data_IF_612894474503
#
_entry.id   IF_612894474503
#
_cell.length_a   1.000
_cell.length_b   1.000
_cell.length_c   1.000
_cell.angle_alpha   90.00
_cell.angle_beta   90.00
_cell.angle_gamma   90.00
#
_symmetry.space_group_name_H-M   'P 1'
#
loop_
_entity.id
_entity.type
_entity.pdbx_description
1 polymer ?
#
# COMPACT_ATOMS: atom_id res chain seq x y z
N UNK A 1 30.13 -26.48 46.37
CA UNK A 1 29.97 -26.84 45.07
C UNK A 1 28.23 -26.83 44.99
N UNK A 2 27.59 -25.88 44.37
CA UNK A 2 26.40 -26.20 43.79
C UNK A 2 25.60 -24.58 43.02
N UNK A 3 26.05 -24.37 42.13
CA UNK A 3 25.69 -22.71 41.31
C UNK A 3 25.89 -23.04 40.41
N UNK A 4 25.35 -23.75 39.53
CA UNK A 4 25.79 -23.70 37.80
C UNK A 4 24.98 -24.73 37.20
N UNK A 5 23.28 -24.31 37.32
CA UNK A 5 22.26 -25.29 36.93
C UNK A 5 20.85 -24.60 36.26
N UNK A 6 20.72 -23.64 36.67
CA UNK A 6 19.87 -22.77 35.95
C UNK A 6 19.93 -21.95 34.41
N UNK A 7 20.79 -21.75 34.25
CA UNK A 7 21.13 -21.09 32.72
C UNK A 7 20.76 -21.26 31.27
N UNK A 8 20.57 -23.05 31.26
CA UNK A 8 20.18 -23.16 29.62
C UNK A 8 18.45 -23.20 30.00
N UNK A 9 17.72 -22.61 30.74
CA UNK A 9 16.34 -23.35 30.19
C UNK A 9 15.78 -21.42 29.88
N UNK A 10 16.60 -20.64 30.59
CA UNK A 10 16.33 -19.35 30.22
C UNK A 10 16.15 -18.81 28.86
N UNK A 11 17.33 -19.62 28.03
CA UNK A 11 17.84 -19.20 26.85
C UNK A 11 16.91 -20.25 25.48
N UNK A 12 16.25 -20.98 25.78
CA UNK A 12 15.24 -22.19 25.08
C UNK A 12 13.96 -21.62 24.97
N UNK A 13 13.38 -20.46 25.48
CA UNK A 13 12.51 -20.37 25.51
C UNK A 13 12.35 -18.85 24.84
N UNK A 14 13.34 -18.31 23.89
CA UNK A 14 12.85 -17.08 22.91
C UNK A 14 13.59 -17.71 21.74
N UNK A 15 13.35 -18.36 20.96
CA UNK A 15 13.54 -19.08 19.93
C UNK A 15 11.86 -19.05 18.87
N UNK A 16 10.98 -19.28 19.20
CA UNK A 16 9.57 -19.08 18.10
C UNK A 16 8.59 -18.47 18.29
N UNK A 17 9.21 -16.90 18.27
CA UNK A 17 8.20 -16.45 18.02
C UNK A 17 7.67 -15.50 16.17
N UNK A 18 7.59 -16.64 15.76
CA UNK A 18 7.53 -16.74 14.30
C UNK A 18 5.80 -15.14 14.50
N UNK A 19 6.29 -14.24 13.39
CA UNK A 19 5.22 -13.39 13.49
C UNK A 19 4.32 -13.53 12.53
N UNK A 20 3.10 -14.14 12.78
CA UNK A 20 1.81 -14.73 12.15
C UNK A 20 1.12 -13.75 12.24
N UNK A 21 0.62 -12.66 11.13
CA UNK A 21 0.38 -11.81 10.90
C UNK A 21 -1.03 -12.40 10.40
N UNK A 22 -2.23 -12.22 10.97
CA UNK A 22 -3.94 -12.28 10.42
C UNK A 22 -3.87 -12.01 9.23
N UNK A 23 -2.92 -10.98 8.37
CA UNK A 23 -3.54 -10.37 7.12
C UNK A 23 -4.46 -11.17 6.26
N UNK A 24 -3.70 -12.56 6.43
CA UNK A 24 -4.56 -13.59 5.45
C UNK A 24 -6.03 -14.25 5.84
N UNK A 25 -6.58 -13.83 7.29
CA UNK A 25 -7.78 -14.02 8.09
C UNK A 25 -8.61 -12.41 7.70
N UNK A 26 -8.13 -11.44 7.66
CA UNK A 26 -8.56 -9.97 7.89
C UNK A 26 -8.71 -9.48 6.40
N UNK A 27 -8.72 -10.66 5.59
CA UNK A 27 -8.81 -10.20 4.08
C UNK A 27 -10.66 -10.61 4.02
N UNK A 28 -11.46 -9.51 3.61
CA UNK A 28 -12.74 -9.54 3.09
C UNK A 28 -12.67 -10.36 1.96
N UNK A 29 -12.78 -11.82 1.90
CA UNK A 29 -12.66 -12.14 0.36
C UNK A 29 -13.84 -12.58 -0.08
N UNK A 30 -14.75 -11.54 -0.09
CA UNK A 30 -16.02 -11.48 -0.80
C UNK A 30 -15.50 -11.66 -2.56
N UNK A 31 -15.67 -13.16 -2.67
CA UNK A 31 -15.32 -13.01 -4.23
C UNK A 31 -15.99 -12.26 -5.08
N UNK A 32 -15.53 -11.05 -6.01
CA UNK A 32 -15.91 -10.23 -6.53
C UNK A 32 -17.00 -11.25 -7.89
N UNK A 33 -18.36 -11.19 -7.67
CA UNK A 33 -18.94 -12.05 -8.52
C UNK A 33 -19.58 -10.55 -9.65
N UNK A 34 -18.27 -10.45 -10.19
CA UNK A 34 -18.70 -9.57 -11.61
C UNK A 34 -17.71 -9.89 -12.56
N UNK A 35 -17.77 -9.04 -14.35
CA UNK A 35 -16.97 -8.68 -15.04
C UNK A 35 -15.76 -7.74 -14.79
N UNK A 36 -15.70 -7.46 -13.83
CA UNK A 36 -14.56 -6.62 -13.14
C UNK A 36 -15.28 -4.72 -12.51
N UNK A 37 -14.96 -4.08 -12.03
CA UNK A 37 -14.99 -2.58 -11.75
C UNK A 37 -16.85 -2.73 -12.93
N UNK A 38 -17.67 -1.93 -11.99
CA UNK A 38 -19.11 -1.24 -12.44
C UNK A 38 -18.58 -0.08 -13.25
N UNK A 39 -19.25 -0.24 -14.50
CA UNK A 39 -19.11 0.97 -15.33
C UNK A 39 -19.43 2.19 -15.36
N UNK A 40 -19.80 2.50 -13.77
CA UNK A 40 -20.46 3.91 -12.91
C UNK A 40 -19.87 3.92 -11.26
N UNK A 41 -19.41 4.59 -11.10
CA UNK A 41 -19.36 5.14 -9.46
C UNK A 41 -19.24 6.70 -9.40
N UNK A 42 -20.11 6.80 -8.09
CA UNK A 42 -20.28 8.16 -7.74
C UNK A 42 -19.03 8.71 -7.24
N UNK A 43 -18.34 9.57 -7.75
CA UNK A 43 -17.29 10.67 -6.81
C UNK A 43 -17.81 11.42 -6.81
N UNK A 44 -17.14 12.05 -5.36
CA UNK A 44 -18.34 13.68 -5.29
C UNK A 44 -19.21 13.91 -4.96
N UNK A 45 -20.54 12.85 -5.41
CA UNK A 45 -21.79 13.35 -5.11
C UNK A 45 -21.97 13.12 -6.43
N UNK A 46 -21.10 12.97 -7.20
CA UNK A 46 -21.21 12.78 -9.12
C UNK A 46 -21.57 11.25 -9.38
N UNK A 47 -22.13 10.79 -10.13
CA UNK A 47 -22.24 9.98 -11.41
C UNK A 47 -21.06 10.15 -12.33
N UNK A 48 -20.06 9.13 -11.96
CA UNK A 48 -18.92 9.09 -13.40
C UNK A 48 -18.80 7.74 -13.35
N UNK A 49 -18.74 7.58 -15.28
CA UNK A 49 -18.23 6.34 -15.77
C UNK A 49 -16.85 6.03 -15.55
N UNK A 50 -16.42 5.02 -15.19
CA UNK A 50 -15.55 4.56 -14.48
C UNK A 50 -14.37 4.62 -16.22
N UNK A 51 -15.08 3.98 -16.77
CA UNK A 51 -14.17 3.57 -17.95
C UNK A 51 -13.54 5.05 -18.92
N UNK A 52 -14.44 6.31 -18.33
CA UNK A 52 -14.22 7.52 -18.91
C UNK A 52 -13.05 8.30 -18.15
N UNK A 53 -12.80 7.75 -16.92
CA UNK A 53 -11.83 8.34 -16.44
C UNK A 53 -10.17 8.24 -16.50
N UNK A 54 -9.42 9.04 -16.81
CA UNK A 54 -8.17 9.11 -16.87
C UNK A 54 -7.19 8.46 -16.33
N UNK A 55 -6.33 7.59 -16.20
CA UNK A 55 -6.03 7.15 -15.38
C UNK A 55 -4.37 7.91 -14.82
N UNK A 56 -4.56 9.15 -15.55
CA UNK A 56 -3.77 10.30 -15.24
C UNK A 56 -4.12 11.21 -14.50
N UNK A 57 -3.76 12.04 -13.12
CA UNK A 57 -3.98 13.49 -12.93
C UNK A 57 -2.77 14.16 -13.54
N UNK A 58 -3.20 15.52 -13.94
CA UNK A 58 -2.08 16.62 -14.14
C UNK A 58 -2.26 17.38 -13.44
N UNK A 59 -1.19 18.05 -12.72
CA UNK A 59 -1.48 18.82 -11.72
C UNK A 59 -0.46 20.15 -12.43
N UNK A 60 -0.10 21.48 -11.72
CA UNK A 60 1.30 22.40 -12.63
C UNK A 60 2.39 21.82 -12.50
N UNK A 61 2.30 21.09 -10.89
CA UNK A 61 3.96 20.41 -10.47
C UNK A 61 4.35 19.21 -10.59
N UNK A 62 3.29 18.15 -10.91
CA UNK A 62 3.09 17.00 -10.85
C UNK A 62 2.35 16.48 -11.23
N UNK A 63 2.55 14.95 -12.26
CA UNK A 63 1.61 14.35 -12.71
C UNK A 63 1.84 12.78 -12.30
N UNK A 64 0.48 12.02 -12.02
CA UNK A 64 0.48 11.10 -11.09
C UNK A 64 -0.59 10.02 -12.17
N UNK A 65 0.42 8.71 -12.30
CA UNK A 65 -0.06 7.58 -13.65
C UNK A 65 -0.59 6.54 -12.54
N UNK A 66 -2.07 6.36 -12.29
CA UNK A 66 -2.37 4.79 -11.90
C UNK A 66 -2.68 3.73 -12.90
N UNK A 67 -1.90 2.80 -12.47
CA UNK A 67 -1.87 1.61 -12.91
C UNK A 67 -2.26 0.38 -12.02
N UNK A 68 -3.59 -0.10 -12.75
CA UNK A 68 -4.15 -1.00 -12.21
C UNK A 68 -3.25 -2.39 -12.20
N UNK A 69 -2.52 -3.13 -11.78
CA UNK A 69 -1.91 -4.34 -12.58
C UNK A 69 -2.52 -5.70 -11.24
N UNK A 70 -2.69 -6.76 -11.84
CA UNK A 70 -3.08 -8.05 -11.74
C UNK A 70 -2.26 -8.22 -10.00
N UNK A 71 -2.93 -7.73 -9.19
CA UNK A 71 -2.12 -8.11 -7.46
C UNK A 71 -1.86 -6.70 -6.63
N UNK A 72 -1.87 -5.23 -7.47
CA UNK A 72 -1.43 -3.87 -6.86
C UNK A 72 -1.72 -3.07 -7.60
N UNK A 73 -2.04 -1.86 -6.91
CA UNK A 73 -2.73 -0.73 -7.82
C UNK A 73 -1.06 0.42 -7.61
N UNK A 74 -0.66 0.94 -8.78
CA UNK A 74 0.52 1.07 -8.51
C UNK A 74 0.35 2.90 -8.97
N UNK A 75 0.82 4.11 -8.37
CA UNK A 75 0.80 5.21 -8.36
C UNK A 75 2.18 5.53 -8.89
N UNK A 76 2.74 5.91 -10.16
CA UNK A 76 4.18 6.72 -10.57
C UNK A 76 3.46 8.08 -10.53
N UNK A 77 4.67 8.66 -9.65
CA UNK A 77 4.54 10.17 -9.38
C UNK A 77 5.81 10.35 -10.22
N UNK A 78 5.24 11.42 -11.23
CA UNK A 78 6.49 12.43 -12.17
C UNK A 78 6.68 14.17 -11.49
N UNK A 79 7.21 14.30 -11.42
CA UNK A 79 7.72 15.58 -11.00
C UNK A 79 8.25 16.45 -11.85
N UNK A 80 7.89 18.26 -12.07
CA UNK A 80 8.23 18.59 -13.00
C UNK A 80 10.10 19.01 -12.34
N UNK A 81 10.33 18.98 -11.27
CA UNK A 81 11.18 19.41 -10.23
C UNK A 81 11.76 18.28 -9.27
N UNK A 82 13.15 17.87 -9.21
CA UNK A 82 13.81 17.14 -7.80
C UNK A 82 12.78 17.34 -6.74
N UNK A 83 12.31 15.78 -6.11
CA UNK A 83 11.59 15.99 -4.75
C UNK A 83 12.50 14.85 -4.10
N UNK A 84 12.29 15.51 -3.25
CA UNK A 84 12.75 14.65 -1.84
C UNK A 84 12.21 14.90 -0.46
N UNK A 85 10.61 14.69 -0.53
CA UNK A 85 9.66 14.29 0.11
C UNK A 85 9.49 13.27 0.45
N UNK A 86 8.06 13.20 0.81
CA UNK A 86 7.67 11.25 1.13
C UNK A 86 5.96 11.53 0.66
N UNK A 87 6.37 10.38 0.05
CA UNK A 87 4.59 10.14 -0.56
C UNK A 87 4.89 8.74 0.53
N UNK A 88 3.15 8.96 0.69
CA UNK A 88 2.49 7.83 1.97
C UNK A 88 1.09 8.03 1.75
N UNK A 89 0.47 6.55 1.83
CA UNK A 89 -0.95 6.62 2.08
C UNK A 89 -1.44 6.53 2.64
N UNK A 90 -2.86 6.46 3.46
CA UNK A 90 -3.90 6.59 4.35
C UNK A 90 -3.39 7.92 5.32
N UNK A 91 -2.75 8.90 4.93
CA UNK A 91 -2.17 9.59 5.88
C UNK A 91 -1.43 9.30 7.00
N UNK A 92 -1.11 8.21 6.96
CA UNK A 92 0.14 7.42 7.82
C UNK A 92 1.73 7.54 7.57
N UNK A 93 2.43 8.43 7.70
CA UNK A 93 4.22 8.64 7.49
C UNK A 93 4.51 7.45 7.93
N UNK A 94 4.32 6.37 8.81
CA UNK A 94 4.84 5.05 8.72
C UNK A 94 4.14 3.99 8.68
N UNK A 95 3.20 4.56 7.33
CA UNK A 95 2.80 3.37 6.50
C UNK A 95 3.89 2.71 5.22
N UNK A 96 3.45 1.16 5.31
CA UNK A 96 4.54 0.32 5.00
C UNK A 96 4.57 0.65 3.26
N UNK A 97 3.61 1.55 3.03
CA UNK A 97 3.04 2.00 1.12
C UNK A 97 3.46 3.43 1.72
N UNK A 98 4.76 3.73 1.59
CA UNK A 98 5.68 5.25 0.88
C UNK A 98 6.91 5.11 0.34
N UNK A 99 7.41 5.69 -0.28
CA UNK A 99 8.35 6.19 -1.17
C UNK A 99 8.97 7.71 -0.96
N UNK A 100 10.28 7.41 -0.53
CA UNK A 100 10.87 8.84 -0.31
C UNK A 100 12.63 9.39 -1.20
N UNK A 101 11.63 10.58 -1.37
CA UNK A 101 12.35 11.04 -3.03
C UNK A 101 14.03 11.09 -2.29
N UNK A 102 14.81 11.07 -3.15
CA UNK A 102 16.12 11.10 -3.46
C UNK A 102 16.41 12.28 -4.36
N UNK A 103 15.63 12.95 -5.03
CA UNK A 103 16.08 14.10 -5.99
C UNK A 103 15.81 13.87 -7.33
N UNK A 104 14.95 12.10 -7.56
CA UNK A 104 14.57 12.06 -8.68
C UNK A 104 13.32 12.85 -9.21
N UNK A 105 12.91 12.46 -10.52
CA UNK A 105 11.94 13.49 -11.22
C UNK A 105 10.41 12.14 -11.33
N UNK A 106 10.84 10.45 -11.38
CA UNK A 106 10.05 9.62 -11.16
C UNK A 106 9.68 8.88 -9.88
N UNK A 107 9.34 8.78 -9.47
CA UNK A 107 8.73 7.85 -8.03
C UNK A 107 7.64 6.93 -8.08
N UNK A 108 7.48 5.42 -8.09
CA UNK A 108 6.56 4.53 -7.95
C UNK A 108 6.35 4.75 -6.42
N UNK A 109 4.86 4.43 -6.10
CA UNK A 109 4.02 4.26 -4.86
C UNK A 109 3.54 2.98 -4.95
N UNK A 110 3.25 1.80 -4.68
CA UNK A 110 3.16 0.82 -4.72
C UNK A 110 1.65 0.52 -3.71
N UNK A 111 0.36 0.34 -3.83
CA UNK A 111 -0.37 0.38 -2.86
C UNK A 111 -1.12 -1.41 -3.24
N UNK A 112 -1.15 -1.95 -2.33
CA UNK A 112 -2.06 -3.41 -2.01
C UNK A 112 -3.64 -3.29 -2.48
N UNK A 113 -4.36 -4.60 -2.71
CA UNK A 113 -5.62 -3.91 -2.54
C UNK A 113 -6.29 -4.28 -1.39
N UNK A 114 -5.38 -4.97 -0.14
CA UNK A 114 -5.85 -5.13 0.79
C UNK A 114 -4.45 -4.31 1.77
N UNK A 115 -5.00 -3.40 2.44
CA UNK A 115 -4.07 -2.55 3.55
C UNK A 115 -3.84 -1.30 3.00
N UNK A 116 -2.86 -0.17 3.62
CA UNK A 116 -2.14 1.11 3.57
C UNK A 116 -3.41 1.70 3.45
N UNK A 117 -4.62 1.64 3.86
CA UNK A 117 -5.87 2.45 3.83
C UNK A 117 -6.92 1.81 2.47
N UNK A 118 -6.57 1.07 2.20
CA UNK A 118 -7.26 0.26 0.41
C UNK A 118 -8.58 -0.19 0.98
N UNK A 119 -9.64 0.60 0.22
CA UNK A 119 -11.31 -0.21 0.40
C UNK A 119 -11.22 -0.46 -1.31
N UNK A 120 -11.91 -2.32 -0.86
CA UNK A 120 -12.74 -2.96 -2.03
C UNK A 120 -13.61 -2.68 -1.97
#
# INVERSE_FOLDING_TARGET
>A
MSQLRLLPIFLALSATAFAQSNYADQANNIEYHGDGLPPEATLDGKVTKLDDLSPVIFLNRTKAALNCAAGSMQVELKFNNKFYGIAYADFDRNSACQTAGKGGLSYKLELPLKGCGTKQ
#
